data_IF_503563980897
#
_entry.id   IF_503563980897
#
_cell.length_a   1.000
_cell.length_b   1.000
_cell.length_c   1.000
_cell.angle_alpha   90.00
_cell.angle_beta   90.00
_cell.angle_gamma   90.00
#
_symmetry.space_group_name_H-M   'P 1'
#
loop_
_entity.id
_entity.type
_entity.pdbx_description
1 polymer ?
#
# COMPACT_ATOMS: atom_id res chain seq x y z
N UNK A 1 10.22 19.75 -14.50
CA UNK A 1 10.50 18.40 -13.54
C UNK A 1 11.64 19.14 -12.56
N UNK A 2 12.07 20.12 -12.84
CA UNK A 2 13.04 20.39 -11.18
C UNK A 2 12.01 20.77 -10.19
N UNK A 3 10.79 21.83 -10.15
CA UNK A 3 10.48 22.45 -9.27
C UNK A 3 9.92 21.39 -8.53
N UNK A 4 9.35 20.27 -9.06
CA UNK A 4 8.76 18.71 -8.32
C UNK A 4 10.02 18.00 -7.99
N UNK A 5 11.33 18.54 -8.09
CA UNK A 5 12.31 17.81 -7.03
C UNK A 5 12.35 18.39 -5.45
N UNK A 6 12.29 20.18 -5.89
CA UNK A 6 12.51 20.90 -4.94
C UNK A 6 11.56 20.48 -3.95
N UNK A 7 10.72 19.98 -4.31
CA UNK A 7 9.27 20.10 -3.75
C UNK A 7 9.29 18.62 -3.04
N UNK A 8 10.13 17.68 -3.27
CA UNK A 8 10.11 16.27 -2.70
C UNK A 8 10.28 16.23 -1.02
N UNK A 9 11.35 17.05 -0.73
CA UNK A 9 10.96 16.95 1.17
C UNK A 9 9.61 17.67 1.59
N UNK A 10 9.08 18.06 1.12
CA UNK A 10 7.61 18.89 1.73
C UNK A 10 6.47 17.73 1.53
N UNK A 11 6.26 16.90 -0.03
CA UNK A 11 5.88 15.56 -0.42
C UNK A 11 5.90 14.70 0.44
N UNK A 12 7.30 14.67 1.32
CA UNK A 12 7.46 13.18 2.14
C UNK A 12 6.82 13.90 3.81
N UNK A 13 6.75 15.43 3.92
CA UNK A 13 6.09 15.80 5.29
C UNK A 13 4.55 15.61 5.11
N UNK A 14 4.06 15.87 4.07
CA UNK A 14 2.70 15.49 3.50
C UNK A 14 1.86 14.41 3.33
N UNK A 15 3.08 12.96 3.01
CA UNK A 15 2.47 12.23 3.20
C UNK A 15 2.83 11.41 4.80
N UNK A 16 3.80 12.18 5.28
CA UNK A 16 3.78 11.58 6.53
C UNK A 16 2.40 11.64 7.47
N UNK A 17 1.97 13.37 7.25
CA UNK A 17 1.44 13.79 8.08
C UNK A 17 -0.37 12.81 7.61
N UNK A 18 -0.46 13.15 6.14
CA UNK A 18 -2.15 12.26 5.70
C UNK A 18 -1.77 10.71 6.17
N UNK A 19 -1.17 10.24 6.63
CA UNK A 19 -1.31 8.72 6.81
C UNK A 19 -1.16 8.35 8.27
N UNK A 20 -1.00 9.24 9.25
CA UNK A 20 -1.16 9.25 10.19
C UNK A 20 -2.83 8.81 10.64
N UNK A 21 -3.37 9.23 10.09
CA UNK A 21 -5.46 8.62 10.33
C UNK A 21 -5.47 7.27 9.71
N UNK A 22 -4.71 6.53 8.88
CA UNK A 22 -4.40 4.88 8.41
C UNK A 22 -4.15 4.45 9.35
N UNK A 23 -5.25 3.41 9.58
CA UNK A 23 -5.15 2.20 10.83
C UNK A 23 -5.53 1.09 10.40
N UNK A 24 -4.90 -0.05 10.20
CA UNK A 24 -5.23 -1.52 9.50
C UNK A 24 -4.66 -2.19 10.77
N UNK A 25 -5.24 -2.97 11.20
CA UNK A 25 -5.50 -4.00 12.14
C UNK A 25 -4.21 -5.02 11.23
N UNK A 26 -2.59 -5.61 11.84
CA UNK A 26 -2.37 -6.70 11.43
C UNK A 26 -2.10 -7.53 12.06
N UNK A 27 -2.72 -7.89 13.50
CA UNK A 27 -2.41 -9.13 14.09
C UNK A 27 -2.68 -9.83 13.58
N UNK A 28 -3.84 -10.62 12.97
CA UNK A 28 -3.96 -11.43 11.85
C UNK A 28 -3.16 -11.81 10.61
N UNK A 29 -2.16 -10.59 10.37
CA UNK A 29 -2.03 -10.11 8.92
C UNK A 29 -0.44 -11.53 8.69
N UNK A 30 -0.30 -12.54 8.05
CA UNK A 30 0.62 -13.17 8.18
C UNK A 30 1.41 -12.51 6.48
N UNK A 31 0.92 -12.09 5.77
CA UNK A 31 1.05 -11.66 4.33
C UNK A 31 1.18 -10.39 3.70
N UNK A 32 1.42 -9.29 2.88
CA UNK A 32 1.25 -8.62 2.50
C UNK A 32 1.32 -8.63 0.94
N UNK A 33 0.29 -8.72 -0.37
CA UNK A 33 0.67 -8.46 -1.38
C UNK A 33 0.57 -7.03 -1.86
N UNK A 34 1.30 -6.69 -3.01
CA UNK A 34 1.18 -5.85 -3.36
C UNK A 34 1.38 -5.40 -4.52
N UNK A 35 -0.09 -5.45 -5.34
CA UNK A 35 -0.22 -5.02 -6.88
C UNK A 35 0.02 -3.28 -7.10
N UNK A 36 1.30 -3.20 -8.23
CA UNK A 36 1.47 -1.91 -8.56
C UNK A 36 2.04 -1.85 -9.81
N UNK A 37 1.93 -1.46 -11.10
CA UNK A 37 2.55 -1.88 -12.37
C UNK A 37 3.49 -0.27 -12.40
N UNK A 38 4.62 -0.68 -12.83
CA UNK A 38 5.87 0.51 -13.38
C UNK A 38 6.31 1.25 -11.97
N UNK A 39 5.99 2.50 -11.61
CA UNK A 39 6.66 3.10 -10.48
C UNK A 39 5.83 3.08 -9.66
N UNK A 40 4.19 2.43 -9.81
CA UNK A 40 3.41 1.78 -8.60
C UNK A 40 4.11 0.76 -7.56
N UNK A 41 5.05 -0.52 -8.46
CA UNK A 41 5.32 -1.35 -7.94
C UNK A 41 6.92 -1.15 -7.02
N UNK A 42 7.34 0.15 -7.81
CA UNK A 42 9.03 0.11 -6.78
C UNK A 42 8.50 0.32 -5.22
N UNK A 43 8.01 1.25 -4.78
CA UNK A 43 7.67 1.35 -3.76
C UNK A 43 7.54 -0.09 -2.73
N UNK A 44 7.07 -1.10 -3.12
CA UNK A 44 6.62 -2.52 -2.90
C UNK A 44 7.92 -3.00 -2.38
N UNK A 45 8.82 -3.12 -4.01
CA UNK A 45 10.18 -3.31 -3.50
C UNK A 45 11.20 -3.01 -2.16
N UNK A 46 10.91 -1.53 -2.58
CA UNK A 46 11.81 -1.11 -1.10
C UNK A 46 11.20 -1.44 0.17
N UNK A 47 10.13 -1.61 -0.08
CA UNK A 47 9.08 -2.27 1.58
C UNK A 47 9.96 -3.33 1.55
N UNK A 48 9.71 -4.61 0.35
CA UNK A 48 10.40 -5.78 0.45
C UNK A 48 11.59 -6.12 0.96
N UNK A 49 12.69 -5.14 0.48
CA UNK A 49 13.91 -5.17 1.12
C UNK A 49 14.25 -4.27 2.50
N UNK A 50 13.77 -3.60 3.19
CA UNK A 50 13.98 -2.89 4.61
C UNK A 50 13.08 -3.44 5.54
N UNK A 51 12.04 -4.51 5.05
CA UNK A 51 11.20 -5.83 5.95
C UNK A 51 11.50 -7.17 5.87
N UNK A 52 12.18 -7.31 6.29
CA UNK A 52 12.42 -8.72 5.65
C UNK A 52 11.52 -10.05 6.53
N UNK A 53 11.64 -9.40 7.55
CA UNK A 53 10.70 -9.92 8.85
C UNK A 53 9.23 -10.37 8.63
N UNK A 54 8.87 -9.76 7.33
CA UNK A 54 6.98 -9.75 6.57
C UNK A 54 7.48 -10.28 5.40
N UNK A 55 6.46 -10.92 4.81
CA UNK A 55 6.42 -11.94 3.71
C UNK A 55 5.55 -10.71 3.24
N UNK A 56 6.57 -10.39 2.15
CA UNK A 56 6.01 -9.16 0.64
C UNK A 56 6.46 -9.60 -0.49
N UNK A 57 5.11 -9.92 -1.09
CA UNK A 57 4.98 -9.70 -2.86
C UNK A 57 4.58 -9.11 -3.18
N UNK A 58 5.20 -8.63 -4.20
CA UNK A 58 5.26 -7.75 -5.39
C UNK A 58 4.74 -8.27 -6.46
N UNK A 59 3.11 -7.92 -6.98
CA UNK A 59 2.59 -8.51 -7.82
C UNK A 59 2.50 -7.52 -8.95
N UNK A 60 2.53 -7.70 -10.61
CA UNK A 60 2.37 -7.05 -11.35
C UNK A 60 1.52 -7.85 -12.87
N UNK A 61 0.67 -8.51 -12.33
CA UNK A 61 -0.18 -9.69 -13.28
C UNK A 61 -1.35 -9.28 -13.54
N UNK A 62 -1.79 -9.60 -14.65
CA UNK A 62 -3.66 -9.45 -14.48
C UNK A 62 -4.40 -10.27 -13.44
N UNK A 63 -3.86 -11.67 -12.53
CA UNK A 63 -4.31 -12.05 -11.83
C UNK A 63 -3.09 -12.82 -11.22
N UNK A 64 -3.80 -12.51 -9.53
CA UNK A 64 -2.76 -13.04 -8.29
C UNK A 64 -2.32 -14.88 -8.56
N UNK A 65 -0.96 -14.26 -8.47
CA UNK A 65 0.08 -15.71 -8.39
C UNK A 65 0.34 -15.66 -7.31
N UNK A 66 0.57 -15.17 -6.24
CA UNK A 66 0.70 -15.27 -4.87
C UNK A 66 -0.42 -15.80 -4.25
N UNK A 67 -0.78 -16.44 -3.09
CA UNK A 67 -1.74 -17.48 -2.41
C UNK A 67 -2.51 -16.19 -1.55
N UNK A 68 -3.73 -15.91 -1.81
CA UNK A 68 -4.24 -14.76 -1.14
C UNK A 68 -5.23 -15.36 -0.48
N UNK A 69 -5.35 -15.13 0.59
CA UNK A 69 -6.65 -15.98 1.98
C UNK A 69 -6.99 -14.56 2.64
N UNK A 70 -7.83 -14.91 3.96
CA UNK A 70 -8.38 -14.35 4.75
C UNK A 70 -7.14 -13.13 5.70
N UNK A 71 -5.93 -13.38 5.54
CA UNK A 71 -5.25 -13.38 6.37
C UNK A 71 -4.10 -12.36 5.86
N UNK A 72 -4.15 -12.00 4.59
CA UNK A 72 -3.40 -11.71 3.88
C UNK A 72 -3.83 -10.14 3.42
N UNK A 73 -2.71 -9.39 3.42
CA UNK A 73 -3.27 -7.76 3.26
C UNK A 73 -2.72 -7.56 1.56
N UNK A 74 -3.66 -7.11 0.80
CA UNK A 74 -4.20 -6.47 -0.61
C UNK A 74 -3.73 -5.47 -0.46
N UNK A 75 -2.38 -4.81 -0.81
CA UNK A 75 -2.40 -3.38 -1.28
C UNK A 75 -2.30 -3.05 -2.86
N UNK A 76 -3.40 -2.23 -3.12
CA UNK A 76 -3.51 -2.35 -4.56
C UNK A 76 -3.81 -0.84 -5.30
N UNK A 77 -2.33 -0.40 -6.22
CA UNK A 77 -1.94 1.28 -6.05
C UNK A 77 -2.06 1.05 -7.97
N UNK A 78 -2.33 2.42 -7.88
CA UNK A 78 -2.41 2.42 -9.50
C UNK A 78 -2.91 4.01 -9.26
N UNK A 79 -2.15 5.15 -10.01
CA UNK A 79 -2.26 6.23 -9.79
C UNK A 79 -3.29 6.90 -10.81
N UNK A 80 -3.41 6.52 -11.49
CA UNK A 80 -4.82 6.65 -12.70
C UNK A 80 -6.08 6.08 -12.35
N UNK A 81 -5.86 5.03 -11.25
CA UNK A 81 -7.21 4.18 -10.69
C UNK A 81 -8.04 3.25 -12.13
N UNK A 82 -7.20 3.66 -13.38
CA UNK A 82 -7.45 2.86 -14.51
C UNK A 82 -6.55 1.54 -15.03
N UNK A 83 -5.74 1.30 -14.74
CA UNK A 83 -4.69 0.36 -15.12
C UNK A 83 -5.42 -0.50 -15.34
N UNK A 84 -5.67 -1.75 -16.56
CA UNK A 84 -6.12 -2.75 -16.12
C UNK A 84 -5.98 -3.62 -15.44
N UNK A 85 -4.72 -4.02 -15.26
CA UNK A 85 -4.11 -4.90 -14.84
C UNK A 85 -4.37 -5.01 -13.00
N UNK A 86 -4.41 -3.91 -12.80
CA UNK A 86 -4.71 -3.31 -10.88
C UNK A 86 -6.06 -3.90 -11.20
N UNK A 87 -7.05 -3.34 -12.02
CA UNK A 87 -8.42 -3.65 -12.03
C UNK A 87 -8.79 -5.08 -11.64
N UNK A 88 -8.41 -5.49 -12.96
CA UNK A 88 -8.18 -7.21 -13.06
C UNK A 88 -8.19 -8.09 -11.82
N UNK A 89 -6.93 -7.49 -11.44
CA UNK A 89 -6.20 -8.49 -9.84
C UNK A 89 -7.17 -7.84 -9.37
N UNK A 90 -7.90 -6.63 -8.80
CA UNK A 90 -8.89 -6.40 -7.71
C UNK A 90 -9.83 -7.19 -8.15
N UNK A 91 -10.41 -7.38 -9.07
CA UNK A 91 -11.66 -8.58 -8.61
C UNK A 91 -11.85 -9.80 -8.56
N UNK A 92 -10.60 -10.11 -8.68
CA UNK A 92 -10.19 -11.59 -8.02
C UNK A 92 -9.57 -11.80 -6.99
N UNK A 93 -9.17 -10.57 -6.45
CA UNK A 93 -8.43 -10.87 -5.40
C UNK A 93 -9.58 -10.12 -3.90
N UNK A 94 -10.56 -9.86 -4.47
CA UNK A 94 -11.23 -8.93 -3.41
C UNK A 94 -12.22 -9.81 -2.87
N UNK A 95 -12.86 -11.39 -3.53
CA UNK A 95 -13.29 -12.23 -3.54
C UNK A 95 -12.60 -13.45 -2.03
N UNK A 96 -11.07 -12.84 -2.36
CA UNK A 96 -10.53 -14.30 -1.35
C UNK A 96 -9.95 -13.49 -0.25
N UNK A 97 -9.81 -12.04 -0.01
CA UNK A 97 -9.43 -11.29 1.43
C UNK A 97 -10.31 -9.81 1.22
N UNK A 98 -10.58 -9.65 2.89
CA UNK A 98 -11.30 -8.11 2.95
C UNK A 98 -10.44 -7.69 3.03
N UNK A 99 -9.14 -7.76 3.78
CA UNK A 99 -7.97 -7.03 4.09
C UNK A 99 -7.73 -6.26 3.11
N UNK A 100 -8.11 -5.51 1.94
CA UNK A 100 -7.77 -4.44 1.01
C UNK A 100 -7.67 -2.98 1.25
N UNK A 101 -6.17 -2.48 0.60
CA UNK A 101 -6.29 -1.27 0.51
C UNK A 101 -6.17 -0.56 -0.24
N UNK A 102 -6.41 0.30 -1.08
CA UNK A 102 -6.42 1.02 -2.39
C UNK A 102 -5.47 2.15 -2.41
N UNK A 103 -4.49 2.47 -3.08
CA UNK A 103 -3.64 3.77 -3.17
C UNK A 103 -3.92 4.49 -4.95
N UNK A 104 -4.54 5.10 -4.63
CA UNK A 104 -5.16 5.57 -6.17
C UNK A 104 -5.39 7.10 -6.06
N UNK A 105 -5.02 8.37 -7.00
CA UNK A 105 -5.86 9.27 -7.46
C UNK A 105 -7.09 9.73 -7.75
N UNK A 106 -8.42 8.23 -8.30
CA UNK A 106 -9.21 8.01 -8.67
C UNK A 106 -10.09 6.85 -9.17
N UNK A 107 -10.18 7.12 -10.40
CA UNK A 107 -10.81 6.01 -11.47
C UNK A 107 -11.59 5.16 -10.91
N UNK A 108 -11.64 3.86 -11.86
CA UNK A 108 -12.24 3.08 -11.78
C UNK A 108 -12.19 2.34 -10.32
N UNK A 109 -11.26 2.18 -10.15
CA UNK A 109 -10.28 1.62 -9.03
C UNK A 109 -11.07 2.38 -7.54
N UNK A 110 -11.18 3.57 -7.40
CA UNK A 110 -11.58 4.19 -6.42
C UNK A 110 -12.89 4.09 -6.24
N UNK A 111 -13.77 4.12 -7.27
CA UNK A 111 -15.69 3.88 -7.63
C UNK A 111 -15.65 2.11 -7.02
N UNK A 112 -14.81 1.42 -7.34
CA UNK A 112 -14.51 -0.06 -6.62
C UNK A 112 -14.29 -0.49 -5.21
N UNK A 113 -13.65 0.44 -4.42
CA UNK A 113 -13.04 0.48 -3.43
C UNK A 113 -14.13 1.35 -2.70
N UNK A 114 -14.70 2.28 -2.78
CA UNK A 114 -15.88 2.96 -2.34
C UNK A 114 -16.97 1.93 -2.10
N UNK A 115 -17.46 1.25 -3.32
CA UNK A 115 -18.50 0.50 -3.44
C UNK A 115 -18.86 -0.90 -2.24
N UNK A 116 -17.55 -1.05 -2.08
CA UNK A 116 -16.50 -2.53 -1.53
C UNK A 116 -16.58 -2.34 0.08
N UNK A 117 -16.60 -0.64 0.12
CA UNK A 117 -16.33 -0.59 1.46
C UNK A 117 -15.03 -0.57 1.88
N UNK A 118 -13.56 -0.89 0.57
CA UNK A 118 -12.66 -0.77 1.35
C UNK A 118 -11.69 0.30 1.69
N UNK A 119 -10.89 0.30 2.72
CA UNK A 119 -9.68 1.39 3.05
C UNK A 119 -9.03 2.26 1.67
N UNK A 120 -8.84 3.21 1.82
CA UNK A 120 -8.31 3.56 0.39
C UNK A 120 -7.78 5.35 1.17
N UNK A 121 -6.71 5.31 0.24
CA UNK A 121 -5.40 6.72 0.33
C UNK A 121 -5.58 7.22 -1.36
N UNK A 122 -6.39 8.54 -0.86
CA UNK A 122 -6.60 9.75 -2.50
C UNK A 122 -5.03 10.28 -3.13
N UNK A 123 -4.29 10.15 -2.04
CA UNK A 123 -2.98 10.74 -2.99
C UNK A 123 -1.93 10.33 -3.17
N UNK A 124 -1.86 9.93 -4.79
CA UNK A 124 -0.89 8.65 -5.17
C UNK A 124 0.78 9.23 -5.24
N UNK A 125 1.12 9.43 -4.44
CA UNK A 125 2.90 9.89 -3.68
C UNK A 125 3.26 8.62 -4.04
N UNK A 126 4.23 8.10 -4.42
CA UNK A 126 5.04 6.73 -4.17
C UNK A 126 5.36 6.43 -2.67
N UNK A 127 5.81 7.61 -2.13
CA UNK A 127 5.95 8.25 -1.05
C UNK A 127 5.27 7.68 0.34
N UNK A 128 3.73 7.96 -0.18
CA UNK A 128 2.32 7.48 0.63
C UNK A 128 2.35 5.66 0.86
N UNK A 129 2.96 5.05 0.37
CA UNK A 129 2.92 3.48 0.37
C UNK A 129 4.75 3.45 1.05
N UNK A 130 5.44 3.85 1.30
CA UNK A 130 6.01 3.65 2.33
C UNK A 130 6.32 4.65 3.77
N UNK A 131 5.00 5.17 3.87
CA UNK A 131 4.74 6.03 5.13
C UNK A 131 3.59 5.18 5.57
N UNK A 132 2.68 4.69 4.67
CA UNK A 132 1.45 3.82 5.14
C UNK A 132 2.12 2.61 5.99
N UNK A 133 3.52 1.92 5.40
CA UNK A 133 4.16 0.82 6.08
C UNK A 133 4.82 0.87 6.83
N UNK A 134 5.62 2.36 6.63
CA UNK A 134 6.13 2.65 8.41
C UNK A 134 5.42 2.48 8.96
N UNK A 135 3.88 3.34 9.26
CA UNK A 135 2.95 3.51 10.19
C UNK A 135 2.38 1.70 10.77
N UNK A 136 2.68 0.96 9.52
CA UNK A 136 2.07 -0.16 9.84
C UNK A 136 3.28 -0.93 11.03
N UNK A 137 4.52 -1.04 10.34
CA UNK A 137 5.72 -1.33 10.92
C UNK A 137 5.67 -0.63 12.56
N UNK A 138 5.64 0.58 12.73
CA UNK A 138 5.42 0.70 13.83
C UNK A 138 4.36 0.18 14.99
N UNK A 139 3.20 0.25 14.27
CA UNK A 139 2.19 -0.51 14.53
C UNK A 139 2.45 -2.46 15.32
N UNK A 140 3.39 -3.26 14.75
CA UNK A 140 4.10 -4.55 14.84
C UNK A 140 5.09 -3.93 16.40
N UNK A 141 5.42 -2.65 15.95
CA UNK A 141 6.66 -2.73 17.12
C UNK A 141 6.50 -2.62 18.60
N UNK A 142 5.05 -1.64 18.23
CA UNK A 142 4.79 -1.01 19.55
C UNK A 142 4.13 -1.91 20.89
N UNK A 143 3.93 -3.37 20.35
CA UNK A 143 4.02 -4.33 21.22
C UNK A 143 5.50 -4.68 21.60
N UNK A 144 6.49 -3.93 20.93
CA UNK A 144 7.70 -4.50 21.59
C UNK A 144 8.81 -3.37 21.76
N UNK A 145 8.90 -3.13 23.27
CA UNK A 145 9.34 -1.32 22.78
C UNK A 145 10.80 -1.07 22.47
N UNK A 146 10.52 -0.46 21.61
CA UNK A 146 12.10 0.37 20.80
C UNK A 146 11.69 1.50 20.34
N UNK A 147 12.54 2.41 21.14
CA UNK A 147 12.49 3.84 20.69
C UNK A 147 13.26 4.35 19.54
N UNK A 148 12.82 4.86 18.77
CA UNK A 148 13.02 5.68 17.47
C UNK A 148 13.36 7.09 17.30
N UNK A 149 13.67 7.50 18.75
CA UNK A 149 14.00 9.15 18.90
C UNK A 149 15.84 9.67 18.44
N UNK A 150 15.94 8.51 17.46
CA UNK A 150 17.36 8.60 17.54
C UNK A 150 17.87 8.79 15.67
N UNK A 151 17.13 8.66 14.76
CA UNK A 151 17.93 8.94 13.57
C UNK A 151 17.16 9.98 12.74
#
# INVERSE_FOLDING_TARGET
MYKKIKDFPTQISDAINDTKSVSINLDKIHRVVIMGMGGSAIAGLIMKDISPHLEIIVERNYFPNAIIDENTLLIICSYSGNTEESLSYYKHASSLTKNIFGITSGGKLLTLLKNDNHNHYLHFQNLALIQLFLSLLDCKRNGDNHDYSKF
#
